data_IF_670211518238
#
_entry.id   IF_670211518238
#
_cell.length_a   1.000
_cell.length_b   1.000
_cell.length_c   1.000
_cell.angle_alpha   90.00
_cell.angle_beta   90.00
_cell.angle_gamma   90.00
#
_symmetry.space_group_name_H-M   'P 1'
#
loop_
_entity.id
_entity.type
_entity.pdbx_description
1 polymer ?
#
# COMPACT_ATOMS: atom_id res chain seq x y z
N UNK A 1 -42.70 58.63 24.94
CA UNK A 1 -43.66 57.52 25.74
C UNK A 1 -43.49 56.19 25.02
N UNK A 2 -43.56 56.25 23.53
CA UNK A 2 -43.94 55.07 22.45
C UNK A 2 -42.49 54.19 22.60
N UNK A 3 -41.63 54.95 22.21
CA UNK A 3 -39.71 54.29 21.81
C UNK A 3 -39.91 53.90 23.38
N UNK A 4 -39.93 54.34 24.38
CA UNK A 4 -39.50 53.62 25.66
C UNK A 4 -40.18 52.33 26.25
N UNK A 5 -41.21 52.35 25.55
CA UNK A 5 -41.96 51.16 25.61
C UNK A 5 -42.32 50.37 24.70
N UNK A 6 -41.25 50.14 23.67
CA UNK A 6 -40.80 49.78 22.52
C UNK A 6 -39.30 48.89 22.86
N UNK A 7 -39.03 49.53 23.75
CA UNK A 7 -37.62 49.17 24.19
C UNK A 7 -37.70 48.32 25.23
N UNK A 8 -39.03 48.27 26.40
CA UNK A 8 -38.91 47.62 26.86
C UNK A 8 -39.54 46.59 26.93
N UNK A 9 -40.25 46.13 25.99
CA UNK A 9 -40.91 44.98 25.35
C UNK A 9 -39.66 44.43 24.04
N UNK A 10 -39.30 44.79 23.82
CA UNK A 10 -37.87 44.22 23.01
C UNK A 10 -36.53 43.55 24.08
N UNK A 11 -36.51 44.32 25.05
CA UNK A 11 -35.75 43.60 26.29
C UNK A 11 -36.26 42.46 26.93
N UNK A 12 -37.61 42.59 27.43
CA UNK A 12 -38.35 41.30 27.91
C UNK A 12 -38.45 40.41 26.70
N UNK A 13 -38.58 40.74 25.51
CA UNK A 13 -39.00 39.30 24.51
C UNK A 13 -37.20 38.89 24.03
N UNK A 14 -36.15 39.55 24.54
CA UNK A 14 -34.79 39.18 24.64
C UNK A 14 -34.28 38.16 25.93
N UNK A 15 -34.78 38.37 26.66
CA UNK A 15 -35.03 37.59 27.84
C UNK A 15 -35.39 36.68 28.32
N UNK A 16 -36.66 36.69 27.54
CA UNK A 16 -37.46 35.50 27.29
C UNK A 16 -36.75 34.59 25.93
N UNK A 17 -36.55 34.73 25.12
CA UNK A 17 -35.61 34.50 24.23
C UNK A 17 -34.35 33.39 24.97
N UNK A 18 -33.25 34.04 26.03
CA UNK A 18 -32.18 33.39 26.17
C UNK A 18 -32.96 32.30 27.33
N UNK A 19 -33.95 32.55 27.77
CA UNK A 19 -34.54 31.40 29.04
C UNK A 19 -34.62 30.02 28.10
N UNK A 20 -34.84 30.57 27.19
CA UNK A 20 -35.36 29.48 26.44
C UNK A 20 -34.54 28.15 25.59
N UNK A 21 -33.33 29.58 25.13
CA UNK A 21 -32.70 29.12 24.85
C UNK A 21 -31.47 28.39 25.57
N UNK A 22 -31.48 28.61 27.06
CA UNK A 22 -30.59 28.16 28.00
C UNK A 22 -31.46 26.99 28.73
N UNK A 23 -32.82 26.74 28.49
CA UNK A 23 -33.85 25.07 28.40
C UNK A 23 -33.40 24.25 28.09
N UNK A 24 -33.57 24.88 26.23
CA UNK A 24 -32.99 23.78 25.09
C UNK A 24 -31.66 23.26 25.29
N UNK A 25 -31.00 23.80 25.77
CA UNK A 25 -29.13 23.63 25.91
C UNK A 25 -29.19 22.74 27.62
N UNK A 26 -29.77 23.19 27.92
CA UNK A 26 -30.08 21.76 29.24
C UNK A 26 -30.70 20.51 28.67
N UNK A 27 -31.65 20.32 28.34
CA UNK A 27 -32.48 19.32 27.34
C UNK A 27 -31.48 18.74 26.92
N UNK A 28 -30.93 19.17 25.37
CA UNK A 28 -29.68 18.83 24.74
C UNK A 28 -28.74 18.23 25.42
N UNK A 29 -27.65 18.51 26.47
CA UNK A 29 -26.92 18.09 26.99
C UNK A 29 -27.67 16.52 27.96
N UNK A 30 -28.85 16.81 28.50
CA UNK A 30 -29.77 15.32 29.18
C UNK A 30 -29.79 14.62 27.74
N UNK A 31 -30.56 14.89 26.97
CA UNK A 31 -30.32 14.17 25.43
C UNK A 31 -28.90 13.40 25.67
N UNK A 32 -27.98 14.04 25.26
CA UNK A 32 -26.59 13.63 25.09
C UNK A 32 -26.02 12.15 25.71
N UNK A 33 -26.49 12.81 27.36
CA UNK A 33 -25.98 12.14 28.27
C UNK A 33 -27.12 10.62 27.99
N UNK A 34 -28.20 10.74 28.20
CA UNK A 34 -28.82 9.45 27.57
C UNK A 34 -28.16 8.52 26.60
N UNK A 35 -28.05 9.07 25.69
CA UNK A 35 -27.33 8.54 24.03
C UNK A 35 -25.85 8.44 24.57
N UNK A 36 -25.56 8.74 25.40
CA UNK A 36 -23.89 8.13 25.73
C UNK A 36 -23.83 6.97 26.98
N UNK A 37 -24.89 6.69 27.94
CA UNK A 37 -25.50 5.87 28.41
C UNK A 37 -26.25 4.88 27.76
N UNK A 38 -26.39 4.75 27.15
CA UNK A 38 -27.87 3.81 25.67
C UNK A 38 -26.76 3.00 25.15
N UNK A 39 -25.35 4.02 24.52
CA UNK A 39 -23.99 3.39 23.93
C UNK A 39 -23.39 2.75 24.79
N UNK A 40 -23.28 3.16 25.74
CA UNK A 40 -22.44 2.35 27.14
C UNK A 40 -22.90 0.60 27.86
N UNK A 41 -24.57 0.93 27.82
CA UNK A 41 -25.06 -0.35 27.80
C UNK A 41 -25.03 -0.98 26.32
N UNK A 42 -25.11 -0.43 25.13
CA UNK A 42 -25.20 -1.35 23.77
C UNK A 42 -24.03 -2.28 23.95
N UNK A 43 -22.73 -1.31 24.06
CA UNK A 43 -21.34 -1.61 24.49
C UNK A 43 -21.22 -3.23 25.36
N UNK A 44 -21.93 -2.62 26.66
CA UNK A 44 -21.41 -3.89 27.09
C UNK A 44 -22.05 -5.23 27.41
N UNK A 45 -23.73 -5.38 26.73
CA UNK A 45 -24.45 -6.34 25.85
C UNK A 45 -23.68 -6.64 24.44
N UNK A 46 -23.06 -5.69 23.59
CA UNK A 46 -22.71 -6.66 22.54
C UNK A 46 -21.48 -7.35 22.80
N UNK A 47 -21.22 -8.72 21.82
CA UNK A 47 -19.92 -9.68 22.41
C UNK A 47 -18.99 -8.60 21.41
N UNK A 48 -17.51 -9.00 22.15
CA UNK A 48 -16.81 -8.14 21.46
C UNK A 48 -16.31 -9.00 19.93
N UNK A 49 -16.13 -7.94 19.36
CA UNK A 49 -15.74 -8.63 18.02
C UNK A 49 -14.23 -8.81 17.51
N UNK A 50 -13.66 -10.75 17.72
CA UNK A 50 -12.57 -11.05 18.02
C UNK A 50 -12.49 -11.40 16.50
N UNK A 51 -12.75 -11.64 15.73
CA UNK A 51 -12.47 -11.49 13.70
C UNK A 51 -13.31 -10.25 13.32
N UNK A 52 -12.56 -9.54 12.82
CA UNK A 52 -12.81 -9.27 11.57
C UNK A 52 -12.09 -9.11 10.37
N UNK A 53 -12.99 -9.45 9.35
CA UNK A 53 -12.97 -9.68 7.67
C UNK A 53 -13.56 -9.18 6.65
N UNK A 54 -12.89 -9.15 5.74
CA UNK A 54 -12.81 -8.46 4.13
C UNK A 54 -12.30 -9.21 3.18
N UNK A 55 -13.28 -8.66 1.96
CA UNK A 55 -12.76 -9.33 0.73
C UNK A 55 -12.85 -8.34 -0.43
N UNK A 56 -12.19 -7.92 -1.29
CA UNK A 56 -12.92 -6.73 -2.60
C UNK A 56 -12.37 -7.64 -3.65
N UNK A 57 -12.71 -7.89 -4.79
CA UNK A 57 -12.23 -7.78 -6.18
C UNK A 57 -12.66 -6.66 -6.94
N UNK A 58 -12.26 -6.07 -7.96
CA UNK A 58 -11.87 -4.87 -8.55
C UNK A 58 -11.51 -5.43 -10.26
N UNK A 59 -12.21 -5.02 -11.03
CA UNK A 59 -11.83 -5.08 -12.73
C UNK A 59 -11.62 -3.71 -13.27
N UNK A 60 -10.41 -3.17 -13.67
CA UNK A 60 -10.03 -1.92 -14.14
C UNK A 60 -10.46 -1.97 -15.76
N UNK A 61 -10.69 -0.82 -16.25
CA UNK A 61 -10.53 -1.04 -17.99
C UNK A 61 -9.86 0.45 -18.16
N UNK A 62 -9.01 0.77 -18.97
CA UNK A 62 -8.64 1.95 -19.82
C UNK A 62 -8.52 1.73 -21.33
N UNK A 63 -8.39 2.86 -22.07
CA UNK A 63 -8.54 2.72 -23.17
C UNK A 63 -7.72 4.38 -23.88
N UNK A 64 -7.09 3.79 -24.78
CA UNK A 64 -6.59 4.96 -25.78
C UNK A 64 -6.77 5.14 -26.98
N UNK A 65 -7.54 5.79 -27.76
CA UNK A 65 -7.94 5.51 -28.97
C UNK A 65 -7.52 7.25 -29.93
N UNK A 66 -6.35 6.77 -30.74
CA UNK A 66 -5.97 8.12 -31.64
C UNK A 66 -6.36 7.11 -32.79
N UNK A 67 -7.17 8.31 -33.90
CA UNK A 67 -7.61 8.74 -35.31
C UNK A 67 -6.57 10.17 -36.12
N UNK A 68 -5.75 9.65 -36.56
CA UNK A 68 -5.07 10.89 -37.59
C UNK A 68 -4.67 12.26 -36.51
N UNK A 69 -3.87 11.42 -35.25
CA UNK A 69 -2.75 11.80 -34.22
C UNK A 69 -1.96 12.57 -34.11
N UNK A 70 -1.69 13.49 -35.13
CA UNK A 70 -0.33 13.79 -35.51
C UNK A 70 1.35 14.70 -34.14
N UNK A 71 0.52 14.44 -32.90
CA UNK A 71 1.38 15.07 -31.67
C UNK A 71 2.17 13.79 -31.30
N UNK A 72 2.16 12.85 -31.90
CA UNK A 72 2.34 11.15 -31.66
C UNK A 72 1.48 10.56 -30.30
N UNK A 73 1.95 9.39 -29.92
CA UNK A 73 1.33 8.07 -28.94
C UNK A 73 1.20 7.67 -29.97
N UNK A 74 0.33 5.94 -28.87
CA UNK A 74 0.24 4.85 -29.58
C UNK A 74 -1.65 4.60 -29.30
N UNK A 75 -2.47 4.25 -29.83
CA UNK A 75 -3.66 3.61 -28.99
C UNK A 75 -3.30 2.13 -28.35
N UNK A 76 -4.04 2.29 -27.47
CA UNK A 76 -4.03 1.07 -26.12
C UNK A 76 -5.26 1.11 -25.16
N UNK A 77 -5.26 -0.32 -25.34
CA UNK A 77 -6.39 -1.01 -24.51
C UNK A 77 -5.58 -1.48 -23.13
N UNK A 78 -5.86 -1.56 -22.12
CA UNK A 78 -5.75 -2.09 -21.06
C UNK A 78 -6.61 -2.34 -19.85
N UNK A 79 -6.98 -3.87 -19.37
CA UNK A 79 -7.66 -4.45 -18.63
C UNK A 79 -6.67 -4.88 -17.09
N UNK A 80 -6.87 -4.58 -15.60
CA UNK A 80 -6.16 -5.09 -15.10
C UNK A 80 -6.99 -5.48 -13.62
N UNK A 81 -7.18 -6.53 -12.93
CA UNK A 81 -8.10 -7.28 -12.27
C UNK A 81 -7.10 -7.18 -10.63
N UNK A 82 -7.70 -6.64 -9.82
CA UNK A 82 -6.95 -6.68 -8.40
C UNK A 82 -8.10 -7.40 -7.25
N UNK A 83 -7.58 -7.68 -6.11
CA UNK A 83 -8.12 -8.30 -4.96
C UNK A 83 -7.37 -8.13 -4.10
N UNK A 84 -8.22 -7.91 -2.75
CA UNK A 84 -8.08 -7.61 -1.20
C UNK A 84 -8.34 -8.89 -0.56
N UNK A 85 -8.17 -9.43 0.44
CA UNK A 85 -8.80 -10.26 1.43
C UNK A 85 -7.72 -9.99 2.40
N UNK A 86 -8.54 -9.36 3.71
CA UNK A 86 -8.02 -9.74 5.06
C UNK A 86 -8.55 -10.33 6.40
N UNK A 87 -7.89 -10.66 7.19
CA UNK A 87 -8.37 -11.56 8.03
C UNK A 87 -8.20 -10.75 9.57
N UNK A 88 -8.26 -10.28 10.54
CA UNK A 88 -7.54 -9.81 11.80
C UNK A 88 -8.28 -10.06 12.66
N UNK A 89 -7.43 -10.82 13.77
CA UNK A 89 -7.94 -11.31 15.20
C UNK A 89 -7.59 -10.28 15.95
N UNK A 90 -8.95 -9.45 16.89
CA UNK A 90 -8.10 -8.61 18.48
C UNK A 90 -8.46 -9.30 19.32
N UNK A 91 -8.47 -9.67 20.62
CA UNK A 91 -8.34 -10.06 21.81
C UNK A 91 -7.61 -9.69 23.06
N UNK A 92 -8.06 -9.28 23.90
CA UNK A 92 -7.17 -9.09 24.90
C UNK A 92 -6.07 -8.28 24.59
N UNK A 93 -4.95 -7.98 24.52
CA UNK A 93 -3.79 -7.69 24.25
C UNK A 93 -3.37 -8.42 23.09
N UNK A 94 -3.62 -9.18 22.17
CA UNK A 94 -3.33 -9.85 20.96
C UNK A 94 -3.82 -9.46 20.04
N UNK A 95 -3.09 -8.89 19.08
CA UNK A 95 -3.31 -8.42 17.96
C UNK A 95 -2.65 -9.52 16.67
N UNK A 96 -3.58 -9.61 15.47
CA UNK A 96 -3.01 -10.57 14.42
C UNK A 96 -3.73 -9.41 13.48
N UNK A 97 -2.47 -8.88 12.55
CA UNK A 97 -3.32 -8.64 11.03
C UNK A 97 -2.99 -9.32 9.86
N UNK A 98 -3.99 -9.58 9.20
CA UNK A 98 -3.34 -10.77 7.49
C UNK A 98 -4.02 -9.72 7.03
N UNK A 99 -3.32 -9.35 5.53
CA UNK A 99 -3.76 -9.04 4.51
C UNK A 99 -3.16 -9.77 3.22
N UNK A 100 -4.07 -9.75 2.16
CA UNK A 100 -3.60 -10.17 1.18
C UNK A 100 -3.60 -9.40 -0.33
N UNK A 101 -2.88 -8.69 -0.41
CA UNK A 101 -2.73 -7.53 -2.00
C UNK A 101 -2.60 -8.41 -3.23
N UNK A 102 -3.19 -8.93 -4.14
CA UNK A 102 -3.24 -9.22 -5.51
C UNK A 102 -3.71 -8.16 -6.40
N UNK A 103 -2.78 -8.16 -8.25
CA UNK A 103 -3.58 -8.00 -8.94
C UNK A 103 -2.72 -7.93 -10.18
N UNK A 104 -3.25 -8.15 -11.34
CA UNK A 104 -2.83 -8.68 -12.46
C UNK A 104 -3.34 -7.75 -13.42
N UNK A 105 -2.77 -7.24 -14.58
CA UNK A 105 -3.30 -6.65 -15.77
C UNK A 105 -2.53 -7.10 -17.22
N UNK A 106 -3.69 -6.37 -17.96
CA UNK A 106 -2.66 -6.70 -19.52
C UNK A 106 -2.79 -4.79 -19.73
N UNK A 107 -2.32 -5.01 -21.41
CA UNK A 107 -2.17 -4.16 -22.18
C UNK A 107 -1.87 -4.30 -23.57
N UNK A 108 -2.47 -4.18 -24.06
CA UNK A 108 -2.56 -4.33 -25.83
C UNK A 108 -1.97 -2.78 -26.36
N UNK A 109 -0.96 -2.39 -27.17
CA UNK A 109 -0.88 -1.03 -27.94
C UNK A 109 -1.11 -1.67 -29.15
N UNK A 110 -1.63 -0.95 -30.18
CA UNK A 110 -1.75 -0.67 -31.66
C UNK A 110 -0.46 -1.22 -32.17
N UNK A 111 -0.84 -2.55 -33.14
CA UNK A 111 0.27 -3.06 -33.74
C UNK A 111 0.88 -3.75 -32.71
N UNK A 112 0.62 -4.31 -31.81
CA UNK A 112 2.20 -4.87 -31.04
C UNK A 112 0.51 -5.87 -30.12
N UNK A 113 1.62 -7.09 -29.25
CA UNK A 113 0.46 -8.12 -28.97
C UNK A 113 0.73 -8.12 -27.25
N UNK A 114 -0.24 -8.74 -26.94
CA UNK A 114 -0.86 -8.46 -25.41
C UNK A 114 0.30 -8.68 -24.53
N UNK A 115 0.19 -7.48 -23.91
CA UNK A 115 1.61 -7.63 -22.49
C UNK A 115 0.96 -7.51 -21.19
N UNK A 116 1.94 -8.21 -20.29
CA UNK A 116 1.54 -7.42 -19.17
C UNK A 116 2.15 -6.78 -18.64
N UNK A 117 1.58 -5.82 -17.77
CA UNK A 117 1.76 -4.51 -17.04
C UNK A 117 1.26 -4.41 -15.80
N UNK A 118 0.82 -5.62 -14.89
CA UNK A 118 0.84 -5.51 -13.42
C UNK A 118 0.41 -6.82 -13.44
N UNK A 119 1.10 -7.33 -12.41
CA UNK A 119 1.33 -8.59 -11.32
C UNK A 119 2.08 -8.27 -10.33
N UNK A 120 1.49 -8.68 -9.13
CA UNK A 120 1.58 -9.07 -7.71
C UNK A 120 0.95 -9.91 -7.25
N UNK A 121 1.28 -10.45 -5.87
CA UNK A 121 1.08 -11.11 -4.85
C UNK A 121 1.93 -10.47 -3.30
N UNK A 122 1.37 -9.67 -2.62
CA UNK A 122 1.67 -9.45 -1.44
C UNK A 122 1.11 -9.62 -0.12
N UNK A 123 1.74 -10.66 0.53
CA UNK A 123 1.00 -11.34 1.48
C UNK A 123 1.83 -10.48 2.89
N UNK A 124 0.72 -9.97 4.15
CA UNK A 124 1.42 -9.61 5.58
C UNK A 124 0.71 -10.40 6.01
N UNK A 125 1.92 -10.35 7.22
CA UNK A 125 1.27 -11.38 8.69
C UNK A 125 1.75 -10.44 10.13
N UNK A 126 0.94 -10.09 11.01
CA UNK A 126 1.45 -9.61 11.96
C UNK A 126 1.23 -9.59 13.02
N UNK A 127 1.22 -10.18 14.11
CA UNK A 127 1.32 -10.41 15.09
C UNK A 127 1.89 -9.56 16.08
N UNK A 128 1.04 -9.11 17.37
CA UNK A 128 1.37 -8.22 18.27
C UNK A 128 0.34 -7.93 19.57
N UNK A 129 1.49 -8.05 20.74
CA UNK A 129 1.20 -8.34 21.91
C UNK A 129 1.29 -6.52 22.40
N UNK A 130 0.24 -6.25 22.85
CA UNK A 130 0.07 -5.15 23.91
C UNK A 130 0.73 -5.17 24.98
N UNK A 131 1.83 -4.14 24.92
CA UNK A 131 2.35 -3.84 26.23
C UNK A 131 1.90 -2.18 27.00
N UNK A 132 1.44 -1.49 25.96
CA UNK A 132 0.56 -0.54 26.54
C UNK A 132 -0.80 -0.32 25.78
N UNK A 133 -1.39 0.65 25.86
CA UNK A 133 -2.57 1.47 24.93
C UNK A 133 -2.35 1.87 23.66
N UNK A 134 -1.16 1.88 23.18
CA UNK A 134 -0.76 2.56 21.67
C UNK A 134 0.72 1.51 21.41
N UNK A 135 1.02 0.83 22.72
CA UNK A 135 2.49 0.02 22.10
C UNK A 135 2.20 -0.96 22.16
N UNK A 136 2.61 -2.10 20.77
CA UNK A 136 2.70 -3.63 21.36
C UNK A 136 4.35 -3.91 20.61
N UNK A 137 4.63 -5.15 21.25
CA UNK A 137 5.71 -6.20 20.65
C UNK A 137 5.27 -6.88 20.17
N UNK A 138 6.10 -6.84 18.24
CA UNK A 138 5.39 -7.14 17.21
C UNK A 138 5.98 -7.76 16.28
N UNK A 139 5.92 -9.28 15.99
CA UNK A 139 6.60 -10.15 14.59
C UNK A 139 6.08 -9.66 13.72
N UNK A 140 6.79 -9.16 12.68
CA UNK A 140 5.95 -9.20 10.90
C UNK A 140 6.54 -10.30 10.08
N UNK A 141 5.87 -10.67 8.99
CA UNK A 141 6.03 -11.83 8.13
C UNK A 141 5.82 -11.21 6.46
N UNK A 142 6.15 -10.52 5.69
CA UNK A 142 6.00 -10.02 4.56
C UNK A 142 6.51 -10.81 3.35
N UNK A 143 5.72 -11.20 2.61
CA UNK A 143 6.08 -12.23 1.35
C UNK A 143 5.41 -11.04 0.02
N UNK A 144 6.39 -10.48 -0.88
CA UNK A 144 5.96 -10.19 -2.01
C UNK A 144 6.77 -11.33 -3.26
N UNK A 145 5.90 -11.30 -4.30
CA UNK A 145 6.10 -12.05 -5.87
C UNK A 145 4.86 -11.79 -6.93
N UNK A 146 5.20 -12.10 -7.69
CA UNK A 146 4.36 -12.37 -9.08
C UNK A 146 3.87 -13.31 -9.63
N UNK A 147 2.70 -13.60 -10.06
CA UNK A 147 2.19 -14.59 -11.04
C UNK A 147 2.67 -15.39 -11.94
N UNK A 148 2.95 -14.47 -12.85
CA UNK A 148 3.61 -15.53 -14.51
C UNK A 148 4.68 -14.56 -14.82
N UNK A 149 5.36 -15.00 -16.02
CA UNK A 149 6.77 -14.65 -16.97
C UNK A 149 5.94 -12.47 -17.41
N UNK A 150 7.04 -12.40 -16.57
CA UNK A 150 7.15 -10.99 -17.43
C UNK A 150 8.14 -10.46 -18.23
N UNK A 151 8.60 -9.77 -19.40
CA UNK A 151 9.25 -9.52 -20.36
C UNK A 151 9.92 -8.20 -20.49
N UNK A 152 10.88 -7.96 -21.18
CA UNK A 152 11.49 -6.74 -21.30
C UNK A 152 11.35 -6.55 -22.87
N UNK A 153 10.56 -5.00 -22.63
CA UNK A 153 9.77 -4.59 -24.47
C UNK A 153 10.68 -3.20 -24.54
N UNK A 154 12.02 -2.95 -23.62
CA UNK A 154 12.19 -1.70 -24.37
C UNK A 154 13.58 -2.23 -25.58
N UNK A 155 13.61 -3.55 -25.92
CA UNK A 155 14.68 -3.29 -26.94
C UNK A 155 13.56 -4.17 -27.88
N UNK A 156 13.32 -3.01 -29.08
CA UNK A 156 12.37 -3.54 -30.13
C UNK A 156 13.13 -4.43 -31.06
N UNK A 157 14.50 -4.94 -31.58
CA UNK A 157 15.03 -5.63 -31.84
C UNK A 157 14.60 -6.76 -31.98
N UNK A 158 14.36 -7.31 -30.64
CA UNK A 158 14.14 -8.84 -30.33
C UNK A 158 12.61 -8.94 -30.56
N UNK A 159 12.48 -10.43 -31.55
CA UNK A 159 11.25 -10.91 -31.83
C UNK A 159 10.65 -11.21 -30.72
N UNK A 160 9.08 -11.38 -30.28
CA UNK A 160 8.80 -11.44 -29.15
C UNK A 160 8.49 -12.86 -28.66
N UNK A 161 9.10 -13.57 -29.17
CA UNK A 161 9.05 -15.02 -29.45
C UNK A 161 10.56 -15.16 -28.55
N UNK A 162 11.09 -14.82 -29.36
CA UNK A 162 13.02 -15.30 -28.57
C UNK A 162 12.89 -13.83 -27.29
N UNK A 163 12.03 -13.53 -26.74
CA UNK A 163 12.17 -12.75 -25.23
C UNK A 163 12.28 -13.58 -24.23
N UNK A 164 13.25 -13.74 -23.37
CA UNK A 164 13.75 -14.22 -21.96
C UNK A 164 13.00 -12.98 -21.31
N UNK A 165 12.35 -13.95 -20.23
CA UNK A 165 11.80 -13.70 -18.92
C UNK A 165 12.33 -12.92 -18.04
N UNK A 166 11.92 -12.19 -17.66
CA UNK A 166 13.11 -10.75 -16.51
C UNK A 166 12.38 -11.22 -14.96
N UNK A 167 11.11 -11.73 -15.33
CA UNK A 167 10.15 -12.33 -13.60
C UNK A 167 9.49 -13.11 -13.99
N UNK A 168 9.23 -14.02 -13.19
CA UNK A 168 8.43 -15.17 -13.05
C UNK A 168 7.43 -15.35 -11.76
N UNK A 169 7.10 -16.02 -11.02
CA UNK A 169 6.64 -16.84 -10.14
C UNK A 169 8.11 -17.25 -9.16
N UNK A 170 8.17 -16.52 -7.99
CA UNK A 170 9.50 -16.65 -7.05
C UNK A 170 10.65 -16.38 -8.15
N UNK A 171 10.62 -15.70 -8.61
CA UNK A 171 12.26 -14.88 -9.56
C UNK A 171 11.26 -13.49 -10.08
N UNK A 172 11.83 -12.32 -9.19
CA UNK A 172 12.31 -12.50 -7.61
C UNK A 172 11.23 -12.89 -6.70
N UNK A 173 11.29 -13.13 -5.48
CA UNK A 173 10.61 -12.98 -4.26
C UNK A 173 11.38 -12.55 -3.01
N UNK A 174 10.55 -11.46 -2.28
CA UNK A 174 11.19 -11.13 -1.35
C UNK A 174 10.39 -11.36 -0.22
N UNK A 175 10.76 -12.09 0.96
CA UNK A 175 10.52 -12.63 2.33
C UNK A 175 10.88 -11.41 3.05
N UNK A 176 10.18 -10.79 4.13
CA UNK A 176 10.82 -9.91 5.12
C UNK A 176 10.14 -10.81 6.29
N UNK A 177 11.05 -11.09 7.18
CA UNK A 177 10.79 -11.30 8.71
C UNK A 177 11.26 -10.37 9.51
N UNK A 178 11.03 -10.49 10.79
CA UNK A 178 11.15 -8.92 11.74
C UNK A 178 10.39 -9.24 12.99
N UNK A 179 11.38 -8.82 14.16
CA UNK A 179 10.67 -8.40 15.79
C UNK A 179 10.76 -7.11 16.01
N UNK A 180 9.80 -6.31 16.55
CA UNK A 180 10.01 -4.88 16.35
C UNK A 180 8.90 -4.17 17.19
N UNK A 181 8.80 -3.17 17.71
CA UNK A 181 7.77 -2.31 18.17
C UNK A 181 6.07 -1.44 17.65
N UNK A 182 5.27 -1.71 17.58
CA UNK A 182 4.36 -1.23 16.56
C UNK A 182 3.74 -0.21 17.42
N UNK A 183 3.90 1.21 16.74
CA UNK A 183 3.08 2.01 17.88
C UNK A 183 2.56 2.65 17.39
N UNK A 184 0.84 2.61 17.92
CA UNK A 184 -0.20 3.11 17.22
C UNK A 184 -0.38 4.77 17.36
N UNK A 185 0.32 5.37 16.32
CA UNK A 185 0.21 6.98 16.53
C UNK A 185 -1.66 7.39 16.95
N UNK A 186 -2.19 7.15 15.99
CA UNK A 186 -3.75 7.27 15.88
C UNK A 186 -4.40 5.88 15.34
N UNK A 187 -5.52 6.09 15.21
CA UNK A 187 -6.63 5.53 14.85
C UNK A 187 -6.70 5.06 13.28
N UNK A 188 -5.51 6.22 12.02
CA UNK A 188 -5.27 5.77 11.09
C UNK A 188 -3.86 5.68 10.80
N UNK A 189 -2.71 5.36 11.33
CA UNK A 189 -1.60 5.69 11.27
C UNK A 189 -0.97 5.02 12.48
N UNK A 190 0.07 4.25 12.31
CA UNK A 190 0.88 2.85 13.41
C UNK A 190 2.24 3.53 12.03
N UNK A 191 2.89 2.97 13.22
CA UNK A 191 4.29 2.95 12.95
C UNK A 191 5.21 1.62 13.58
N UNK A 192 6.04 0.95 12.60
CA UNK A 192 6.76 -0.37 12.83
C UNK A 192 8.07 -0.31 13.11
N UNK A 193 8.50 -0.08 14.04
CA UNK A 193 9.50 -0.51 13.98
C UNK A 193 10.49 -1.71 14.39
N UNK A 194 11.34 -1.73 13.60
CA UNK A 194 12.59 -3.33 13.70
C UNK A 194 13.79 -3.19 13.48
N UNK A 195 14.46 -3.70 14.56
CA UNK A 195 16.02 -3.39 15.13
C UNK A 195 16.45 -4.85 14.44
N UNK A 196 15.33 -5.82 14.42
CA UNK A 196 15.86 -7.20 13.87
C UNK A 196 15.03 -7.83 12.95
N UNK A 197 15.44 -7.36 11.26
CA UNK A 197 14.78 -8.20 10.36
C UNK A 197 15.67 -8.79 9.57
N UNK A 198 15.03 -9.86 9.12
CA UNK A 198 16.00 -10.37 8.00
C UNK A 198 14.99 -9.91 6.72
N UNK A 199 15.86 -9.91 5.64
CA UNK A 199 14.79 -9.88 4.63
C UNK A 199 15.93 -10.69 3.48
N UNK A 200 15.04 -11.68 2.41
CA UNK A 200 15.19 -12.67 1.91
C UNK A 200 14.94 -12.29 0.41
N UNK A 201 15.79 -12.00 -0.34
CA UNK A 201 15.57 -12.39 -2.18
C UNK A 201 15.64 -13.37 -2.41
N UNK A 202 15.00 -14.19 -2.84
CA UNK A 202 14.41 -15.35 -3.76
C UNK A 202 14.57 -15.43 -5.07
N UNK A 203 15.14 -16.13 -5.86
CA UNK A 203 15.41 -15.93 -7.43
C UNK A 203 15.28 -17.59 -7.97
N UNK A 204 14.67 -18.22 -8.47
CA UNK A 204 14.41 -19.57 -8.82
C UNK A 204 14.77 -19.97 -10.34
N UNK A 205 15.22 -18.83 -11.11
CA UNK A 205 15.59 -19.04 -11.81
C UNK A 205 17.07 -18.49 -12.11
N UNK A 206 18.22 -19.20 -12.88
CA UNK A 206 19.46 -18.93 -12.87
C UNK A 206 19.48 -17.73 -14.10
N UNK A 207 18.96 -17.92 -14.99
CA UNK A 207 19.05 -16.99 -16.42
C UNK A 207 18.77 -15.55 -15.62
N UNK A 208 17.28 -15.60 -14.88
CA UNK A 208 16.99 -14.20 -14.57
C UNK A 208 17.83 -13.69 -13.11
N UNK A 209 18.03 -14.66 -12.46
CA UNK A 209 19.10 -14.01 -11.52
C UNK A 209 20.12 -13.44 -11.97
N UNK A 210 20.99 -13.72 -13.36
CA UNK A 210 22.01 -12.99 -13.55
C UNK A 210 21.38 -12.39 -14.64
N UNK A 211 20.12 -12.16 -15.21
CA UNK A 211 20.30 -11.06 -16.36
C UNK A 211 19.93 -10.04 -15.71
N UNK A 212 19.65 -9.87 -14.28
CA UNK A 212 18.80 -8.62 -13.60
C UNK A 212 19.38 -8.38 -12.64
N UNK A 213 20.36 -8.77 -12.35
CA UNK A 213 21.07 -8.35 -10.73
C UNK A 213 20.53 -8.29 -9.84
N UNK A 214 19.70 -9.06 -9.31
CA UNK A 214 18.85 -9.06 -8.56
C UNK A 214 19.74 -9.99 -6.85
N UNK A 215 20.58 -10.21 -7.38
CA UNK A 215 21.55 -10.92 -6.08
C UNK A 215 23.05 -10.73 -6.67
N UNK A 216 23.43 -10.06 -6.37
CA UNK A 216 25.00 -9.60 -7.01
C UNK A 216 25.58 -10.78 -6.69
N UNK A 217 26.22 -11.02 -7.93
CA UNK A 217 27.32 -12.67 -7.81
C UNK A 217 28.64 -12.08 -7.31
N UNK A 218 29.55 -12.84 -7.20
CA UNK A 218 31.06 -12.83 -6.91
C UNK A 218 31.66 -12.84 -8.34
N UNK A 219 32.88 -11.99 -8.63
CA UNK A 219 33.55 -11.94 -9.73
C UNK A 219 34.98 -13.24 -9.96
N UNK A 220 34.73 -13.33 -10.90
CA UNK A 220 35.88 -13.96 -11.34
C UNK A 220 36.85 -13.99 -11.53
N UNK A 221 38.39 -14.58 -11.64
CA UNK A 221 39.58 -14.05 -11.96
C UNK A 221 39.57 -13.17 -12.87
N UNK A 222 38.80 -12.92 -13.83
CA UNK A 222 39.03 -12.25 -14.97
C UNK A 222 38.08 -10.82 -14.93
N UNK A 223 37.28 -10.83 -13.71
CA UNK A 223 36.48 -9.62 -13.11
C UNK A 223 35.37 -9.58 -13.62
N UNK A 224 34.94 -10.73 -14.25
CA UNK A 224 33.39 -10.60 -15.14
C UNK A 224 32.08 -11.63 -13.77
N UNK A 225 31.70 -10.83 -13.46
CA UNK A 225 30.14 -11.63 -12.51
C UNK A 225 29.98 -12.52 -13.05
N UNK A 226 29.65 -13.59 -12.08
CA UNK A 226 29.22 -14.87 -12.28
C UNK A 226 28.15 -14.86 -11.19
N UNK A 227 26.95 -14.87 -11.60
CA UNK A 227 25.79 -15.83 -10.67
C UNK A 227 25.77 -17.45 -10.76
N UNK A 228 25.83 -18.14 -9.55
CA UNK A 228 25.16 -18.79 -8.75
C UNK A 228 24.61 -18.73 -7.70
N UNK A 229 23.89 -18.37 -7.01
CA UNK A 229 23.31 -17.44 -6.38
C UNK A 229 21.49 -17.39 -6.08
N UNK A 230 20.83 -18.38 -5.75
CA UNK A 230 19.27 -17.69 -5.75
C UNK A 230 18.57 -17.27 -4.71
N UNK A 231 19.41 -17.37 -3.86
CA UNK A 231 19.05 -16.66 -2.36
C UNK A 231 20.33 -15.65 -1.84
N UNK A 232 19.34 -14.43 -1.21
CA UNK A 232 20.31 -13.27 -0.82
C UNK A 232 19.45 -13.31 0.11
N UNK A 233 20.40 -13.33 1.98
CA UNK A 233 20.16 -13.16 3.01
C UNK A 233 20.79 -11.65 3.19
N UNK A 234 19.94 -11.13 3.79
CA UNK A 234 20.22 -9.65 4.27
C UNK A 234 19.67 -9.25 5.76
N UNK A 235 20.56 -8.84 6.98
CA UNK A 235 20.12 -8.33 7.91
C UNK A 235 20.02 -6.93 8.45
N UNK A 236 19.11 -6.34 9.07
CA UNK A 236 18.86 -4.61 8.83
C UNK A 236 18.06 -4.20 10.18
N UNK A 237 18.02 -2.85 10.24
CA UNK A 237 16.72 -2.55 10.45
C UNK A 237 15.54 -2.10 9.58
N UNK A 238 14.11 -2.43 9.96
CA UNK A 238 12.88 -2.06 9.21
C UNK A 238 12.00 -1.31 9.89
N UNK A 239 11.50 -0.23 9.35
CA UNK A 239 10.56 1.35 9.29
C UNK A 239 9.49 0.89 8.34
N UNK A 240 8.37 0.46 9.02
CA UNK A 240 7.29 0.85 8.41
C UNK A 240 6.20 1.55 8.88
N UNK A 241 5.57 2.61 8.09
CA UNK A 241 4.57 3.84 8.50
C UNK A 241 3.30 3.23 7.29
N UNK A 242 2.51 2.95 8.41
CA UNK A 242 1.00 2.08 7.73
C UNK A 242 0.23 3.67 7.76
N UNK A 243 -0.63 4.19 7.21
CA UNK A 243 -1.73 4.98 6.90
C UNK A 243 -3.26 4.72 6.33
N UNK A 244 -4.06 4.80 7.05
CA UNK A 244 -5.40 3.91 6.46
C UNK A 244 -6.11 4.67 7.02
N UNK A 245 -7.19 5.87 5.71
CA UNK A 245 -7.88 6.94 6.57
C UNK A 245 -8.93 6.74 5.36
N UNK A 246 -10.51 7.05 6.15
CA UNK A 246 -11.81 7.39 5.29
C UNK A 246 -11.52 9.07 5.11
N UNK A 247 -11.17 9.90 4.41
CA UNK A 247 -10.74 10.94 3.88
C UNK A 247 -12.37 12.10 3.94
N UNK A 248 -13.40 11.14 3.22
CA UNK A 248 -14.86 11.37 3.17
C UNK A 248 -15.07 10.13 3.31
N UNK A 249 -16.62 10.65 3.07
CA UNK A 249 -17.62 9.42 2.97
C UNK A 249 -17.11 8.08 1.55
N UNK A 250 -17.14 9.11 0.58
CA UNK A 250 -16.60 8.48 -0.65
C UNK A 250 -14.93 8.31 -0.56
N UNK A 251 -13.99 8.72 -0.19
CA UNK A 251 -12.48 8.74 -0.46
C UNK A 251 -11.68 8.38 0.63
N UNK A 252 -11.54 6.99 0.06
CA UNK A 252 -10.27 6.44 0.97
C UNK A 252 -8.86 6.43 0.71
N UNK A 253 -7.70 6.77 1.30
CA UNK A 253 -6.42 6.55 1.28
C UNK A 253 -5.60 5.26 2.19
N UNK A 254 -5.18 4.83 1.57
CA UNK A 254 -3.94 3.53 2.36
C UNK A 254 -2.58 3.86 1.49
N UNK A 255 -1.50 4.20 2.81
CA UNK A 255 -0.56 4.74 2.34
C UNK A 255 0.52 3.82 2.77
N UNK A 256 1.41 2.97 2.68
CA UNK A 256 2.29 2.65 3.30
C UNK A 256 3.76 2.82 2.47
N UNK A 257 4.29 2.88 3.49
CA UNK A 257 6.10 3.42 3.25
C UNK A 257 6.98 2.20 4.42
N UNK A 258 7.76 1.59 3.74
CA UNK A 258 8.76 0.55 4.17
C UNK A 258 10.10 1.12 3.86
N UNK A 259 11.03 1.35 4.97
CA UNK A 259 12.15 1.74 4.60
C UNK A 259 13.30 0.29 5.56
N UNK A 260 14.31 -0.26 4.67
CA UNK A 260 15.08 -1.20 4.56
C UNK A 260 16.56 -0.95 4.86
N UNK A 261 17.43 -1.17 5.51
CA UNK A 261 18.27 -0.62 6.09
C UNK A 261 19.69 -2.06 6.26
N UNK A 262 20.51 -2.97 5.23
CA UNK A 262 21.00 -3.78 5.13
C UNK A 262 22.02 -3.57 6.12
N UNK A 263 22.57 -3.68 7.73
CA UNK A 263 23.64 -3.58 8.30
C UNK A 263 24.25 -4.56 7.92
N UNK A 264 24.10 -5.99 6.72
CA UNK A 264 25.14 -6.81 6.72
C UNK A 264 25.93 -6.97 5.28
N UNK A 265 25.88 -5.65 4.94
CA UNK A 265 26.07 -5.39 3.43
C UNK A 265 27.76 -5.72 3.25
N UNK A 266 27.83 -6.46 2.42
CA UNK A 266 29.70 -6.57 2.12
C UNK A 266 30.68 -5.89 2.07
N UNK A 267 29.98 -4.75 1.36
CA UNK A 267 30.27 -3.37 1.30
C UNK A 267 29.85 -2.44 2.39
N UNK A 268 30.70 -2.04 2.91
CA UNK A 268 30.26 -1.11 4.37
C UNK A 268 30.07 0.15 3.73
N UNK A 269 30.16 0.82 2.58
CA UNK A 269 29.61 2.27 2.23
C UNK A 269 28.23 1.63 2.13
N UNK A 270 27.65 0.87 1.62
CA UNK A 270 26.52 0.42 1.11
C UNK A 270 25.65 0.19 2.41
N UNK A 271 26.50 0.04 3.45
CA UNK A 271 25.63 -0.42 4.85
C UNK A 271 24.63 1.35 5.22
N UNK A 272 25.10 2.43 4.63
CA UNK A 272 23.80 3.47 5.49
C UNK A 272 22.64 3.92 3.72
N UNK A 273 23.21 2.73 3.44
CA UNK A 273 21.82 3.08 2.37
C UNK A 273 20.55 2.76 2.64
N UNK A 274 19.52 3.14 1.83
CA UNK A 274 18.46 2.82 2.61
C UNK A 274 17.32 2.55 1.82
N UNK A 275 17.27 0.73 1.24
CA UNK A 275 15.98 0.74 0.49
C UNK A 275 14.52 1.32 0.75
N UNK A 276 14.11 1.84 -0.44
CA UNK A 276 12.11 2.47 -0.03
C UNK A 276 11.33 1.58 -0.75
N UNK A 277 10.30 1.26 -0.40
CA UNK A 277 9.02 0.43 -1.14
C UNK A 277 7.80 1.34 -0.27
N UNK A 278 7.16 2.77 -1.13
CA UNK A 278 6.41 3.64 -1.05
C UNK A 278 5.33 2.94 -1.96
N UNK A 279 3.92 2.37 -1.49
CA UNK A 279 2.81 2.67 -1.79
C UNK A 279 2.10 3.29 -1.25
N UNK A 280 1.19 3.71 -2.20
CA UNK A 280 -0.11 5.03 -2.04
C UNK A 280 -1.26 4.31 -3.08
N UNK A 281 -2.28 4.39 -2.39
CA UNK A 281 -3.77 3.62 -2.92
C UNK A 281 -5.04 4.82 -2.41
N UNK A 282 -5.25 5.37 -3.62
CA UNK A 282 -6.42 6.56 -3.24
C UNK A 282 -7.52 5.90 -4.60
N UNK A 283 -8.89 5.36 -3.35
CA UNK A 283 -9.83 5.17 -4.02
C UNK A 283 -11.15 5.97 -3.54
N UNK A 284 -11.75 6.80 -4.97
CA UNK A 284 -12.75 7.04 -4.88
C UNK A 284 -14.92 6.88 -5.22
N UNK A 285 -15.66 6.70 -4.60
CA UNK A 285 -16.55 5.83 -4.75
C UNK A 285 -17.25 6.67 -5.64
N UNK A 286 -17.22 6.63 -6.78
CA UNK A 286 -18.36 7.06 -8.11
C UNK A 286 -19.88 6.66 -7.84
N UNK A 287 -19.89 5.74 -7.67
CA UNK A 287 -21.32 4.80 -7.18
C UNK A 287 -21.10 3.84 -6.40
N UNK A 288 -22.37 2.83 -6.45
CA UNK A 288 -22.45 1.77 -5.04
C UNK A 288 -21.30 0.97 -5.63
N UNK A 289 -20.88 0.64 -6.98
CA UNK A 289 -20.05 -0.14 -7.84
C UNK A 289 -19.16 0.22 -8.44
N UNK A 290 -18.82 1.51 -9.13
CA UNK A 290 -17.91 2.27 -9.57
C UNK A 290 -17.24 3.04 -8.86
N UNK A 291 -16.00 2.82 -8.83
CA UNK A 291 -14.43 3.66 -8.03
C UNK A 291 -13.79 3.92 -9.14
N UNK A 292 -13.30 5.29 -8.38
CA UNK A 292 -11.90 5.91 -9.40
C UNK A 292 -10.73 5.28 -8.67
N UNK A 293 -9.72 4.79 -9.18
CA UNK A 293 -8.39 4.53 -8.29
C UNK A 293 -7.13 5.52 -8.99
N UNK A 294 -6.68 5.70 -7.60
CA UNK A 294 -4.78 6.39 -8.44
C UNK A 294 -3.88 5.13 -7.15
N UNK A 295 -3.45 4.67 -7.54
CA UNK A 295 -2.41 3.83 -7.16
C UNK A 295 -1.00 4.58 -7.48
N UNK A 296 0.48 4.07 -7.07
CA UNK A 296 1.71 4.75 -7.00
C UNK A 296 2.02 4.09 -6.21
N UNK A 297 3.61 3.23 -6.51
CA UNK A 297 4.27 2.56 -6.22
C UNK A 297 5.53 3.15 -6.38
N UNK A 298 6.62 3.88 -5.45
CA UNK A 298 8.20 4.24 -5.60
C UNK A 298 8.90 3.64 -5.19
N UNK A 299 9.67 2.61 -5.51
CA UNK A 299 10.83 1.56 -5.09
C UNK A 299 12.37 2.38 -5.53
N UNK A 300 12.63 2.11 -4.65
CA UNK A 300 14.40 2.32 -4.22
C UNK A 300 15.04 1.09 -3.59
N UNK A 301 15.68 0.50 -4.02
CA UNK A 301 17.00 -0.58 -3.70
C UNK A 301 18.03 -0.54 -4.09
N UNK A 302 19.06 -0.21 -3.56
CA UNK A 302 20.53 0.26 -3.73
C UNK A 302 20.94 -0.91 -4.52
N UNK A 303 20.64 -1.98 -4.05
CA UNK A 303 21.40 -3.41 -4.74
C UNK A 303 21.09 -4.01 -5.96
N UNK A 304 19.93 -2.90 -6.12
CA UNK A 304 19.59 -3.72 -7.68
C UNK A 304 19.90 -2.36 -8.76
N UNK A 305 20.75 -2.76 -9.52
CA UNK A 305 21.55 -2.32 -10.26
C UNK A 305 20.29 -2.31 -11.82
N UNK A 306 20.19 -1.09 -12.24
CA UNK A 306 19.38 -1.27 -13.69
C UNK A 306 20.01 -0.53 -14.60
N UNK A 307 20.45 -1.51 -15.23
CA UNK A 307 20.90 -1.37 -16.55
C UNK A 307 19.61 -0.68 -17.66
N UNK A 308 19.84 0.65 -17.88
CA UNK A 308 19.61 1.73 -18.40
C UNK A 308 20.50 2.35 -19.60
N UNK A 309 20.16 2.67 -20.80
CA UNK A 309 21.05 3.24 -21.70
C UNK A 309 20.76 4.07 -21.76
N UNK A 310 19.92 4.99 -20.67
CA UNK A 310 19.26 6.59 -20.22
C UNK A 310 21.11 7.09 -19.60
N UNK A 311 21.17 8.26 -20.40
CA UNK A 311 21.70 9.56 -19.70
C UNK A 311 22.45 9.25 -18.09
N UNK A 312 21.99 8.44 -17.23
CA UNK A 312 22.09 8.61 -15.81
C UNK A 312 22.98 7.48 -15.15
N UNK A 313 23.39 6.54 -16.31
CA UNK A 313 24.26 5.30 -16.31
C UNK A 313 23.44 4.05 -15.83
N UNK A 314 24.64 3.54 -15.50
CA UNK A 314 24.51 1.97 -15.03
C UNK A 314 24.40 2.27 -13.37
N UNK A 315 23.42 1.71 -12.28
CA UNK A 315 23.41 1.92 -11.09
C UNK A 315 22.22 1.87 -10.37
N UNK A 316 21.53 2.11 -9.23
CA UNK A 316 20.66 1.78 -8.18
C UNK A 316 19.86 3.25 -8.45
N UNK A 317 18.42 3.22 -9.00
CA UNK A 317 17.46 4.44 -9.31
C UNK A 317 16.00 3.51 -8.87
N UNK A 318 15.30 5.15 -8.58
CA UNK A 318 14.03 5.36 -8.43
C UNK A 318 13.35 4.79 -9.66
N UNK A 319 12.39 3.64 -9.32
CA UNK A 319 11.40 3.18 -10.22
C UNK A 319 9.88 3.71 -9.39
N UNK A 320 9.67 4.08 -10.43
CA UNK A 320 8.25 4.72 -10.07
C UNK A 320 6.93 4.15 -11.11
N UNK A 321 5.50 3.49 -10.15
CA UNK A 321 4.70 3.19 -11.35
C UNK A 321 3.93 3.85 -10.93
N UNK A 322 3.24 4.11 -11.45
CA UNK A 322 1.74 5.12 -11.10
C UNK A 322 0.16 4.30 -12.34
N UNK A 323 -0.70 3.88 -11.30
CA UNK A 323 -2.25 3.36 -12.05
C UNK A 323 -2.83 4.44 -11.92
N UNK A 324 -3.63 4.75 -12.52
CA UNK A 324 -5.14 5.91 -12.67
C UNK A 324 -6.08 4.85 -13.15
N UNK A 325 -7.49 4.60 -12.54
CA UNK A 325 -8.29 3.55 -13.61
C UNK A 325 -9.45 3.91 -12.75
N UNK A 326 -10.99 3.69 -14.02
CA UNK A 326 -12.38 3.53 -13.22
C UNK A 326 -12.26 1.59 -13.29
N UNK A 327 -12.98 1.48 -11.90
CA UNK A 327 -13.09 0.12 -12.01
C UNK A 327 -14.29 -0.06 -11.54
N UNK A 328 -14.75 -1.48 -11.71
CA UNK A 328 -15.93 -1.99 -10.99
C UNK A 328 -15.51 -2.59 -9.38
N UNK A 329 -15.68 -2.17 -8.70
CA UNK A 329 -15.21 -3.19 -6.91
C UNK A 329 -16.36 -3.77 -6.00
N UNK A 330 -16.32 -4.50 -6.28
CA UNK A 330 -17.47 -5.68 -5.21
C UNK A 330 -17.11 -6.24 -4.01
N UNK A 331 -17.22 -6.02 -2.84
CA UNK A 331 -16.97 -6.20 -1.62
C UNK A 331 -18.14 -7.20 -1.15
N UNK A 332 -17.14 -8.28 0.20
CA UNK A 332 -18.23 -9.34 0.57
C UNK A 332 -18.43 -9.31 2.17
#
# INVERSE_FOLDING_TARGET
>A
VAIAMSIFSYAQNLETKKKELSEAKASLTAAQAKVDAIKAQVAALTPPVIWTKGQSVGVSFSSLGLTNWVAGGVSSNAISTFGNVFRNYKKDKIEWVNNLDMSYGFIQNDGENIRKNDDRIDLLSKVGYGISKKLNVSALVNFKTQFAPGYDFTIDSIADEDRQAISKFLAPATLVASLGLDYKVNKNLSIYLSPATGKFTIVQDDSIATARTYIPGDKDDNGDFYYNQNFRPELGFFFNATFNAKLTDRVGVKSTLDLFNNITDANKDNRLNTDVDWITDITTKLTKHLDARIYTNLKYDHNQVLATETILGNGPQIQFQRLFGLGFNYKF
#
